data_IF_957223514425
#
_entry.id   IF_957223514425
#
_cell.length_a   1.000
_cell.length_b   1.000
_cell.length_c   1.000
_cell.angle_alpha   90.00
_cell.angle_beta   90.00
_cell.angle_gamma   90.00
#
_symmetry.space_group_name_H-M   'P 1'
#
loop_
_entity.id
_entity.type
_entity.pdbx_description
1 polymer ?
#
# COMPACT_ATOMS: atom_id res chain seq x y z
N UNK A 1 13.54 -0.65 1.95
CA UNK A 1 13.18 0.36 2.81
C UNK A 1 12.33 -0.73 4.34
N UNK A 2 12.63 0.58 5.27
CA UNK A 2 11.93 -0.74 6.86
C UNK A 2 11.51 0.54 7.52
N UNK A 3 10.19 0.42 8.00
CA UNK A 3 9.44 1.16 8.67
C UNK A 3 8.16 0.31 9.35
N UNK A 4 8.02 0.44 10.87
CA UNK A 4 7.06 -0.06 11.67
C UNK A 4 5.93 0.92 12.17
N UNK A 5 4.75 0.85 11.48
CA UNK A 5 3.71 1.70 11.42
C UNK A 5 2.09 0.84 11.82
N UNK A 6 1.10 1.63 12.16
CA UNK A 6 0.01 0.59 12.44
C UNK A 6 -0.97 1.32 10.93
N UNK A 7 -1.79 0.06 10.60
CA UNK A 7 -2.45 -0.17 9.42
C UNK A 7 -3.35 0.94 9.72
N UNK A 8 -3.93 2.07 8.45
CA UNK A 8 -4.47 3.27 8.56
C UNK A 8 -5.51 3.01 8.10
N UNK A 9 -5.61 2.62 6.42
CA UNK A 9 -6.40 2.43 5.51
C UNK A 9 -5.98 0.92 4.50
N UNK A 10 -7.11 -0.44 4.48
CA UNK A 10 -6.57 -0.51 3.28
C UNK A 10 -7.48 -0.15 2.08
N UNK A 11 -6.82 -0.03 0.96
CA UNK A 11 -7.79 0.58 -0.22
C UNK A 11 -8.24 -0.74 -0.96
N UNK A 12 -8.94 -0.61 -1.63
CA UNK A 12 -9.76 -1.36 -2.78
C UNK A 12 -8.76 -2.02 -3.94
N UNK A 13 -8.69 -3.56 -4.11
CA UNK A 13 -7.97 -4.01 -4.80
C UNK A 13 -8.23 -3.10 -6.25
N UNK A 14 -6.75 -3.21 -6.79
CA UNK A 14 -6.57 -2.51 -8.09
C UNK A 14 -6.52 -3.65 -9.38
N UNK A 15 -7.00 -3.74 -10.09
CA UNK A 15 -6.92 -5.23 -11.24
C UNK A 15 -6.88 -4.75 -12.76
N UNK A 16 -5.96 -5.11 -13.78
CA UNK A 16 -5.95 -5.08 -15.10
C UNK A 16 -5.18 -6.34 -15.79
N UNK A 17 -5.70 -6.05 -16.94
CA UNK A 17 -4.60 -6.74 -17.98
C UNK A 17 -3.85 -6.09 -18.54
N UNK A 18 -2.57 -6.77 -18.12
CA UNK A 18 -1.55 -5.83 -19.06
C UNK A 18 -0.81 -6.96 -20.18
N UNK A 19 0.39 -6.83 -20.79
CA UNK A 19 0.93 -6.91 -21.73
C UNK A 19 2.20 -8.50 -20.98
N UNK A 20 1.56 -8.56 -20.00
CA UNK A 20 2.25 -10.10 -19.29
C UNK A 20 1.53 -10.65 -18.80
N UNK A 21 -0.19 -10.17 -18.82
CA UNK A 21 -1.76 -11.08 -18.35
C UNK A 21 -1.98 -10.36 -17.35
N UNK A 22 -3.09 -10.76 -16.46
CA UNK A 22 -3.45 -10.09 -15.12
C UNK A 22 -2.79 -9.42 -14.49
N UNK A 23 -2.52 -8.58 -14.02
CA UNK A 23 -2.17 -8.33 -12.70
C UNK A 23 -3.42 -7.50 -11.43
N UNK A 24 -2.53 -7.78 -10.57
CA UNK A 24 -3.64 -7.32 -9.27
C UNK A 24 -2.16 -6.44 -8.49
N UNK A 25 -3.19 -5.11 -7.68
CA UNK A 25 -2.32 -4.14 -7.29
C UNK A 25 -3.32 -4.03 -6.16
N UNK A 26 -2.50 -4.48 -4.15
CA UNK A 26 -3.55 -3.95 -3.19
C UNK A 26 -2.32 -2.82 -2.42
N UNK A 27 -3.49 -2.21 -2.06
CA UNK A 27 -2.09 -0.55 -1.50
C UNK A 27 -2.94 -0.54 -0.01
N UNK A 28 -1.94 -0.20 0.56
CA UNK A 28 -2.42 -0.25 2.51
C UNK A 28 -1.79 0.79 2.76
N UNK A 29 -2.22 1.87 3.38
CA UNK A 29 -2.25 3.18 4.03
C UNK A 29 -1.85 2.74 5.61
N UNK A 30 -0.44 3.02 6.09
CA UNK A 30 0.01 3.25 7.14
C UNK A 30 0.54 4.89 7.80
N UNK A 31 -0.06 4.69 9.00
CA UNK A 31 0.70 5.57 9.98
C UNK A 31 1.54 5.40 10.71
N UNK A 32 2.45 6.35 10.90
CA UNK A 32 3.68 6.41 11.99
C UNK A 32 3.31 7.65 12.91
N UNK A 33 3.58 6.82 13.90
CA UNK A 33 3.40 7.82 15.08
C UNK A 33 5.35 8.03 15.21
N UNK A 34 5.45 9.32 15.37
CA UNK A 34 6.68 9.78 15.55
C UNK A 34 5.95 11.33 15.95
N UNK A 35 6.90 12.46 15.88
CA UNK A 35 7.26 13.65 16.14
C UNK A 35 6.39 14.53 15.32
N UNK A 36 6.24 13.86 14.38
CA UNK A 36 5.23 14.26 13.21
C UNK A 36 4.53 12.88 12.79
N UNK A 37 3.15 13.14 12.69
CA UNK A 37 2.25 12.08 12.25
C UNK A 37 2.24 12.49 10.80
N UNK A 38 3.16 11.20 9.89
CA UNK A 38 2.77 10.60 8.64
C UNK A 38 2.37 9.28 7.73
N UNK A 39 1.79 9.63 7.17
CA UNK A 39 1.09 8.38 6.68
C UNK A 39 2.01 8.13 4.88
N UNK A 40 1.89 6.54 4.88
CA UNK A 40 2.97 6.21 4.14
C UNK A 40 1.80 5.32 3.47
N UNK A 41 1.55 5.33 1.64
CA UNK A 41 0.91 4.20 1.06
C UNK A 41 2.30 3.24 0.32
N UNK A 42 1.74 2.33 0.89
CA UNK A 42 2.79 1.05 0.30
C UNK A 42 2.00 -0.08 -0.92
N UNK A 43 2.31 -0.10 -2.23
CA UNK A 43 1.83 -1.06 -3.14
C UNK A 43 2.91 -2.39 -3.05
N UNK A 44 1.36 -3.38 -2.91
CA UNK A 44 2.18 -4.71 -3.37
C UNK A 44 1.43 -5.38 -4.20
N UNK A 45 2.08 -6.04 -5.19
CA UNK A 45 2.02 -6.07 -6.76
C UNK A 45 2.09 -8.22 -6.69
N UNK A 46 1.17 -8.44 -7.34
CA UNK A 46 0.56 -10.22 -7.78
C UNK A 46 0.04 -10.00 -8.29
#
# INVERSE_FOLDING_TARGET
MEFEGTVFKVLPVVKGTGAKGEWKKQEVVFELTGEFSRKVCVGFWG
#
